data_IF_888051464267
#
_entry.id   IF_888051464267
#
_cell.length_a   1.000
_cell.length_b   1.000
_cell.length_c   1.000
_cell.angle_alpha   90.00
_cell.angle_beta   90.00
_cell.angle_gamma   90.00
#
_symmetry.space_group_name_H-M   'P 1'
#
loop_
_entity.id
_entity.type
_entity.pdbx_description
1 polymer ?
#
# COMPACT_ATOMS: atom_id res chain seq x y z
N UNK A 1 -32.31 -65.51 -20.74
CA UNK A 1 -32.51 -66.04 -19.68
C UNK A 1 -30.84 -66.26 -19.06
N UNK A 2 -30.62 -65.30 -17.79
CA UNK A 2 -29.51 -65.63 -17.12
C UNK A 2 -28.13 -65.26 -17.20
N UNK A 3 -27.36 -64.04 -17.17
CA UNK A 3 -26.41 -63.93 -16.17
C UNK A 3 -25.12 -64.49 -16.23
N UNK A 4 -23.71 -63.85 -15.88
CA UNK A 4 -22.89 -62.89 -15.15
C UNK A 4 -21.73 -62.86 -14.80
N UNK A 5 -20.75 -61.94 -14.70
CA UNK A 5 -19.41 -61.78 -13.99
C UNK A 5 -18.39 -62.41 -14.86
N UNK A 6 -17.47 -60.81 -14.89
CA UNK A 6 -16.41 -60.55 -14.82
C UNK A 6 -15.26 -61.12 -15.06
N UNK A 7 -14.18 -60.51 -15.85
CA UNK A 7 -12.24 -60.48 -15.80
C UNK A 7 -11.78 -59.55 -15.39
N UNK A 8 -11.65 -58.75 -14.64
CA UNK A 8 -10.55 -57.26 -14.31
C UNK A 8 -9.23 -58.10 -14.74
N UNK A 9 -8.28 -57.34 -15.48
CA UNK A 9 -6.52 -57.10 -15.76
C UNK A 9 -6.32 -55.75 -16.18
N UNK A 10 -6.40 -55.25 -16.12
CA UNK A 10 -5.12 -54.25 -15.17
C UNK A 10 -3.52 -54.48 -16.31
N UNK A 11 -3.86 -53.15 -16.95
CA UNK A 11 -2.14 -53.21 -17.32
C UNK A 11 -2.43 -51.14 -17.65
N UNK A 12 -2.27 -50.39 -16.56
CA UNK A 12 -1.29 -49.41 -16.92
C UNK A 12 -0.65 -48.64 -17.74
N UNK A 13 -1.25 -47.61 -17.85
CA UNK A 13 -1.14 -46.83 -19.11
C UNK A 13 -0.47 -45.05 -17.63
N UNK A 14 0.63 -45.38 -17.48
CA UNK A 14 1.12 -43.66 -16.18
C UNK A 14 0.53 -42.82 -16.77
N UNK A 15 -0.09 -42.16 -15.45
CA UNK A 15 0.52 -41.08 -14.31
C UNK A 15 1.00 -39.81 -15.34
N UNK A 16 0.49 -39.21 -16.07
CA UNK A 16 0.66 -37.32 -16.40
C UNK A 16 -0.25 -36.75 -15.31
N UNK A 17 0.10 -37.08 -13.88
CA UNK A 17 0.25 -36.29 -12.52
C UNK A 17 0.41 -35.06 -13.19
N UNK A 18 -0.69 -33.90 -13.01
CA UNK A 18 -0.81 -33.08 -12.32
C UNK A 18 0.43 -32.11 -12.33
N UNK A 19 0.50 -31.25 -14.03
CA UNK A 19 1.04 -29.42 -14.23
C UNK A 19 0.40 -28.55 -14.33
N UNK A 20 -0.48 -28.28 -13.83
CA UNK A 20 -1.51 -26.97 -14.20
C UNK A 20 -2.34 -26.31 -13.19
N UNK A 21 -1.40 -26.43 -11.90
CA UNK A 21 -1.71 -25.45 -11.03
C UNK A 21 -0.72 -24.40 -10.50
N UNK A 22 -0.73 -23.38 -10.82
CA UNK A 22 0.10 -22.22 -11.07
C UNK A 22 0.15 -21.86 -12.00
N UNK A 23 -0.89 -20.36 -12.05
CA UNK A 23 -0.98 -19.88 -13.01
C UNK A 23 -1.48 -18.60 -12.94
N UNK A 24 -2.01 -18.04 -11.14
CA UNK A 24 -2.16 -16.66 -10.66
C UNK A 24 -0.50 -16.05 -10.93
N UNK A 25 -0.55 -15.52 -12.43
CA UNK A 25 0.33 -14.61 -12.53
C UNK A 25 -0.21 -13.28 -12.38
N UNK A 26 -0.08 -12.68 -11.07
CA UNK A 26 -0.59 -11.56 -10.98
C UNK A 26 -0.35 -10.81 -11.79
N UNK A 27 -1.34 -10.37 -12.92
CA UNK A 27 -0.66 -9.19 -14.00
C UNK A 27 -1.06 -8.22 -13.36
N UNK A 28 0.32 -7.67 -12.93
CA UNK A 28 0.77 -6.10 -12.68
C UNK A 28 -0.01 -5.30 -13.45
N UNK A 29 -1.20 -5.08 -13.05
CA UNK A 29 -2.69 -3.80 -14.12
C UNK A 29 -1.34 -2.90 -14.25
N UNK A 30 -1.87 -2.15 -15.22
CA UNK A 30 -1.07 -1.18 -15.99
C UNK A 30 -1.55 -0.19 -14.80
N UNK A 31 -0.92 0.76 -14.14
CA UNK A 31 -1.48 1.76 -13.58
C UNK A 31 -2.38 2.19 -13.70
N UNK A 32 -3.80 2.07 -13.15
CA UNK A 32 -5.01 2.40 -13.92
C UNK A 32 -5.00 3.94 -13.12
N UNK A 33 -5.43 4.59 -13.94
CA UNK A 33 -5.32 6.39 -13.68
C UNK A 33 -6.72 6.40 -12.36
N UNK A 34 -5.85 5.95 -10.80
CA UNK A 34 -6.61 5.95 -9.36
C UNK A 34 -7.84 7.46 -9.52
N UNK A 35 -8.77 6.52 -9.22
CA UNK A 35 -9.69 7.69 -9.10
C UNK A 35 -10.02 7.56 -7.51
N UNK A 36 -9.49 6.43 -6.91
CA UNK A 36 -9.56 6.49 -5.24
C UNK A 36 -9.57 8.15 -4.53
N UNK A 37 -10.57 8.76 -4.06
CA UNK A 37 -9.89 10.03 -3.81
C UNK A 37 -8.76 10.21 -2.53
N UNK A 38 -8.59 9.30 -1.67
CA UNK A 38 -7.68 8.96 -0.14
C UNK A 38 -6.33 8.57 -1.77
N UNK A 39 -6.49 7.50 -2.25
CA UNK A 39 -4.60 7.76 -3.17
C UNK A 39 -4.39 8.98 -3.80
N UNK A 40 -5.63 9.65 -4.03
CA UNK A 40 -5.11 11.12 -5.24
C UNK A 40 -4.82 11.87 -3.83
N UNK A 41 -5.72 12.26 -2.97
CA UNK A 41 -5.29 13.08 -1.79
C UNK A 41 -3.45 12.79 -1.15
N UNK A 42 -3.40 11.26 -1.18
CA UNK A 42 -1.91 10.82 -0.46
C UNK A 42 -1.00 11.21 -1.49
N UNK A 43 -1.24 10.99 -2.96
CA UNK A 43 -0.27 11.67 -3.91
C UNK A 43 0.51 12.69 -3.77
N UNK A 44 -0.97 13.39 -3.62
CA UNK A 44 -0.82 15.71 -3.54
C UNK A 44 -0.36 15.36 -2.50
N UNK A 45 -0.42 15.42 -1.17
CA UNK A 45 0.39 15.00 0.22
C UNK A 45 1.66 14.68 -0.30
N UNK A 46 1.87 14.13 -0.68
CA UNK A 46 3.63 13.60 -0.31
C UNK A 46 3.93 14.15 -1.31
N UNK A 47 3.77 14.37 -2.82
CA UNK A 47 4.60 15.16 -3.18
C UNK A 47 4.49 16.62 -3.05
N UNK A 48 4.00 17.43 -2.17
CA UNK A 48 4.05 18.38 -1.22
C UNK A 48 5.26 18.46 -0.47
N UNK A 49 5.27 17.26 0.62
CA UNK A 49 5.88 17.20 1.53
C UNK A 49 7.31 16.58 0.82
N UNK A 50 7.70 16.23 -0.49
CA UNK A 50 8.96 16.29 -1.46
C UNK A 50 9.37 17.35 -1.41
N UNK A 51 8.39 18.41 -1.95
CA UNK A 51 8.98 19.67 -2.21
C UNK A 51 9.36 20.67 -1.12
N UNK A 52 8.95 20.40 0.22
CA UNK A 52 9.96 20.86 1.32
C UNK A 52 11.23 20.77 1.03
N UNK A 53 12.00 21.70 1.28
CA UNK A 53 13.03 21.63 1.12
C UNK A 53 13.93 22.65 2.19
N UNK A 54 14.33 22.52 3.26
CA UNK A 54 14.64 20.67 4.01
C UNK A 54 12.58 20.19 4.17
N UNK A 55 12.90 18.79 4.57
CA UNK A 55 11.72 18.33 4.90
C UNK A 55 10.84 18.83 5.89
N UNK A 56 9.00 18.71 5.79
CA UNK A 56 8.98 19.49 6.74
C UNK A 56 8.65 19.39 8.24
N UNK A 57 8.89 19.86 9.19
CA UNK A 57 9.77 19.26 10.28
C UNK A 57 7.96 19.25 11.54
N UNK A 58 7.00 20.09 10.94
CA UNK A 58 5.82 20.23 12.08
C UNK A 58 4.68 20.35 10.98
N UNK A 59 3.45 20.25 11.05
CA UNK A 59 2.02 20.55 10.24
C UNK A 59 1.95 21.61 9.82
N UNK A 60 2.48 22.79 10.71
CA UNK A 60 2.39 24.30 10.39
C UNK A 60 3.24 24.36 8.93
N UNK A 61 4.82 23.98 9.00
CA UNK A 61 5.52 24.11 7.93
C UNK A 61 4.68 23.36 6.95
N UNK A 62 4.34 22.15 6.44
CA UNK A 62 3.42 21.39 5.74
C UNK A 62 2.34 22.04 5.05
N UNK A 63 1.55 22.86 6.14
CA UNK A 63 0.46 23.93 5.38
C UNK A 63 0.78 24.85 5.04
N UNK A 64 2.12 25.41 5.20
CA UNK A 64 3.03 26.85 4.13
C UNK A 64 3.26 26.27 2.89
N UNK A 65 3.54 24.74 3.14
CA UNK A 65 3.84 24.41 1.64
C UNK A 65 2.65 23.73 0.94
N UNK A 66 1.32 23.60 1.32
CA UNK A 66 0.24 23.14 0.82
C UNK A 66 0.25 24.52 0.05
N UNK A 67 0.29 25.19 1.03
CA UNK A 67 -0.81 26.84 0.46
C UNK A 67 -0.13 27.37 -1.12
N UNK A 68 1.42 27.29 -0.45
CA UNK A 68 2.28 27.94 -2.17
C UNK A 68 2.12 27.13 -3.06
N UNK A 69 2.05 25.53 -2.95
CA UNK A 69 1.50 25.02 -3.77
C UNK A 69 0.29 25.11 -4.52
N UNK A 70 -1.22 25.83 -4.01
CA UNK A 70 -2.02 26.26 -4.36
C UNK A 70 -3.03 24.80 -4.10
N UNK A 71 -2.90 24.21 -3.09
CA UNK A 71 -3.48 22.73 -2.40
C UNK A 71 -3.98 22.78 -1.31
N UNK A 72 -5.10 22.72 -1.27
CA UNK A 72 -6.54 22.99 -0.09
C UNK A 72 -5.42 21.91 1.65
N UNK A 73 -5.91 22.69 2.51
CA UNK A 73 -5.45 21.93 3.88
C UNK A 73 -5.90 20.95 3.88
N UNK A 74 -7.05 20.89 3.46
CA UNK A 74 -7.97 19.29 3.24
C UNK A 74 -7.26 17.93 2.79
N UNK A 75 -6.19 18.00 2.62
CA UNK A 75 -5.35 16.66 2.00
C UNK A 75 -4.71 16.27 3.10
N UNK A 76 -5.42 16.99 3.82
CA UNK A 76 -4.82 16.36 5.40
C UNK A 76 -5.54 15.13 5.95
N UNK A 77 -6.73 15.72 5.53
CA UNK A 77 -7.86 14.94 6.05
C UNK A 77 -8.13 13.90 4.48
N UNK A 78 -8.13 12.34 5.15
CA UNK A 78 -8.89 11.27 4.86
C UNK A 78 -9.92 11.20 4.63
N UNK A 79 -9.78 10.91 3.07
CA UNK A 79 -11.54 11.02 2.56
C UNK A 79 -12.09 9.65 2.54
N UNK A 80 -11.67 8.50 2.89
CA UNK A 80 -12.27 7.35 3.17
C UNK A 80 -12.35 7.10 5.20
N UNK A 81 -11.81 7.85 5.77
CA UNK A 81 -12.05 7.42 7.65
C UNK A 81 -12.33 9.11 8.02
N UNK A 82 -12.14 10.02 7.58
CA UNK A 82 -12.73 11.08 7.92
C UNK A 82 -11.36 12.04 8.80
N UNK A 83 -10.58 11.36 8.75
CA UNK A 83 -9.91 11.63 9.89
C UNK A 83 -8.29 12.07 9.32
N UNK A 84 -7.79 13.05 10.13
CA UNK A 84 -6.04 13.04 9.52
C UNK A 84 -5.44 12.69 9.95
N UNK A 85 -4.77 12.44 8.77
CA UNK A 85 -3.92 11.64 8.38
C UNK A 85 -2.92 11.66 9.53
N UNK A 86 -1.94 10.60 9.84
CA UNK A 86 -1.07 10.60 10.93
C UNK A 86 0.57 10.64 10.18
N UNK A 87 0.95 11.75 10.08
CA UNK A 87 1.90 12.12 9.60
C UNK A 87 3.47 12.31 9.99
N UNK A 88 4.15 11.64 9.49
CA UNK A 88 6.24 11.24 10.40
C UNK A 88 6.57 12.83 9.55
N UNK A 89 6.43 13.52 10.16
CA UNK A 89 7.14 14.57 10.02
C UNK A 89 9.05 14.88 10.04
N UNK A 90 9.37 15.83 9.39
CA UNK A 90 11.22 15.45 9.20
C UNK A 90 12.38 14.51 8.40
N UNK A 91 11.48 13.87 7.79
CA UNK A 91 12.02 12.52 6.88
C UNK A 91 12.48 13.23 5.50
N UNK A 92 14.02 12.68 4.96
CA UNK A 92 14.08 12.84 3.49
C UNK A 92 13.32 11.82 2.56
N UNK A 93 12.86 12.12 1.65
CA UNK A 93 11.50 10.65 0.84
C UNK A 93 12.49 11.11 -0.38
N UNK A 94 13.70 11.60 -0.54
CA UNK A 94 14.12 11.45 -2.12
C UNK A 94 15.56 10.54 -1.63
N UNK A 95 15.67 9.90 -2.91
CA UNK A 95 17.31 9.05 -3.45
C UNK A 95 17.43 7.99 -1.80
N UNK A 96 16.15 7.67 -1.52
CA UNK A 96 16.39 6.77 -0.72
C UNK A 96 16.89 5.24 -1.52
N UNK A 97 17.72 4.60 -1.99
CA UNK A 97 18.51 2.91 -2.05
C UNK A 97 17.77 2.40 -1.69
N UNK A 98 16.34 1.88 -1.14
CA UNK A 98 15.58 0.78 -0.99
C UNK A 98 14.02 1.17 -1.79
N UNK A 99 13.21 -0.18 -1.72
CA UNK A 99 11.92 -0.27 -2.80
C UNK A 99 11.44 -0.95 -1.73
N UNK A 100 9.95 -1.33 -2.37
CA UNK A 100 8.86 -1.65 -2.07
C UNK A 100 8.40 -1.65 -0.51
N UNK A 101 8.62 -2.76 -0.31
CA UNK A 101 7.87 -2.89 1.11
C UNK A 101 9.08 -1.98 2.52
N UNK A 102 10.20 -2.31 1.84
CA UNK A 102 11.28 -1.72 2.85
C UNK A 102 11.55 0.04 2.78
N UNK A 103 10.51 0.65 1.61
CA UNK A 103 10.28 1.97 1.90
C UNK A 103 9.45 2.32 3.21
N UNK A 104 10.24 3.78 4.03
CA UNK A 104 9.25 3.95 4.90
C UNK A 104 8.36 4.21 5.27
N UNK A 105 7.36 3.84 6.09
CA UNK A 105 5.86 4.74 5.88
C UNK A 105 6.13 6.25 6.50
N UNK A 106 5.25 7.02 6.09
CA UNK A 106 5.55 8.48 5.88
C UNK A 106 4.21 9.11 6.57
N UNK A 107 2.90 8.61 5.82
CA UNK A 107 2.05 9.03 6.42
C UNK A 107 0.83 7.75 6.41
N UNK A 108 -0.13 7.45 7.43
CA UNK A 108 -1.21 7.05 7.33
C UNK A 108 -2.51 7.18 7.71
N UNK A 109 -3.19 6.68 7.24
CA UNK A 109 -5.02 6.62 7.88
C UNK A 109 -5.18 6.16 9.20
N UNK A 110 -5.50 7.22 10.16
CA UNK A 110 -5.79 7.35 11.41
C UNK A 110 -6.73 5.39 12.29
N UNK A 111 -7.76 5.65 11.25
CA UNK A 111 -8.49 4.24 11.50
C UNK A 111 -8.52 3.42 10.23
N UNK A 112 -8.40 3.90 9.45
CA UNK A 112 -8.77 3.03 7.64
C UNK A 112 -9.97 2.95 7.89
N UNK A 113 -10.74 1.87 6.62
CA UNK A 113 -12.27 1.14 6.58
C UNK A 113 -11.54 -0.09 5.71
N UNK A 114 -13.14 -1.23 6.23
CA UNK A 114 -12.92 -2.36 5.87
C UNK A 114 -11.46 -3.38 6.31
N UNK A 115 -10.81 -2.93 7.31
CA UNK A 115 -9.64 -3.65 7.96
C UNK A 115 -8.75 -3.14 7.03
N UNK A 116 -8.15 -2.51 6.35
CA UNK A 116 -7.56 -1.93 5.66
C UNK A 116 -6.89 -0.07 5.76
N UNK A 117 -6.02 0.17 5.71
CA UNK A 117 -5.44 1.57 5.70
C UNK A 117 -4.69 2.12 4.38
N UNK A 118 -4.95 3.31 4.12
CA UNK A 118 -3.74 3.95 3.23
C UNK A 118 -2.78 4.17 3.91
N UNK A 119 -1.71 4.02 2.91
CA UNK A 119 -0.25 4.61 4.00
C UNK A 119 0.67 4.99 2.68
N UNK A 120 0.79 6.35 2.87
CA UNK A 120 2.12 7.00 2.37
C UNK A 120 3.75 6.22 2.53
N UNK A 121 4.53 5.60 1.78
CA UNK A 121 5.69 5.75 1.86
C UNK A 121 6.45 6.54 1.30
N UNK A 122 7.85 6.68 1.12
CA UNK A 122 9.05 6.85 0.46
C UNK A 122 8.77 7.24 -0.63
N UNK A 123 9.66 7.86 -1.58
CA UNK A 123 8.97 8.15 -2.50
C UNK A 123 7.77 8.21 -3.36
N UNK A 124 7.35 8.58 -2.64
CA UNK A 124 5.31 8.95 -3.05
C UNK A 124 4.56 8.08 -3.44
N UNK A 125 5.13 6.64 -2.80
CA UNK A 125 4.19 5.42 -3.38
C UNK A 125 2.79 4.94 -2.39
N UNK A 126 1.93 5.20 -2.55
CA UNK A 126 0.47 4.99 -2.02
C UNK A 126 0.91 3.59 -1.91
N UNK A 127 -0.19 2.74 -0.53
CA UNK A 127 -0.52 1.54 -0.48
C UNK A 127 -1.25 1.54 -0.21
N UNK A 128 -2.83 0.10 0.13
CA UNK A 128 -3.35 -0.27 1.32
C UNK A 128 -2.46 -1.33 2.15
N UNK A 129 -2.99 -1.29 3.51
CA UNK A 129 -2.06 -1.93 4.40
C UNK A 129 -3.49 -2.46 4.90
N UNK A 130 -3.40 -4.08 5.60
CA UNK A 130 -4.21 -4.41 6.82
C UNK A 130 -3.36 -3.92 8.02
N UNK A 131 -3.88 -3.57 9.29
CA UNK A 131 -3.56 -3.27 10.56
C UNK A 131 -2.25 -4.17 10.75
N UNK A 132 -1.98 -5.65 10.60
CA UNK A 132 -0.72 -6.08 10.89
C UNK A 132 0.52 -5.64 10.36
N UNK A 133 -0.34 -5.21 8.63
CA UNK A 133 0.90 -5.19 7.95
C UNK A 133 1.34 -3.93 8.44
N UNK A 134 0.94 -2.97 8.46
CA UNK A 134 1.04 -1.14 9.01
C UNK A 134 1.96 -1.55 10.23
N UNK A 135 1.52 -2.23 11.01
CA UNK A 135 2.51 -2.46 12.40
C UNK A 135 3.92 -3.18 12.04
N UNK A 136 3.86 -4.11 11.60
CA UNK A 136 4.92 -4.27 10.52
C UNK A 136 6.16 -4.21 9.78
N UNK A 137 5.65 -2.70 9.29
CA UNK A 137 6.19 -2.14 8.40
C UNK A 137 7.28 -1.12 8.65
N UNK A 138 7.90 -1.06 7.91
CA UNK A 138 9.23 0.40 8.05
C UNK A 138 9.09 1.35 8.42
N UNK A 139 9.23 1.90 9.56
CA UNK A 139 9.20 3.26 9.60
C UNK A 139 10.12 4.17 9.78
N UNK A 140 10.74 5.58 10.02
CA UNK A 140 11.67 6.24 10.04
C UNK A 140 12.11 6.26 11.54
N UNK A 141 13.60 6.36 11.28
CA UNK A 141 14.18 6.22 13.01
C UNK A 141 13.62 7.14 13.65
N UNK A 142 13.76 6.77 14.61
CA UNK A 142 12.85 7.30 15.96
C UNK A 142 11.48 7.60 16.17
N UNK A 143 10.97 7.06 14.84
CA UNK A 143 9.27 7.52 15.37
C UNK A 143 8.59 6.11 15.90
N UNK A 144 7.86 6.21 16.93
CA UNK A 144 7.40 5.30 17.56
C UNK A 144 6.06 5.21 17.07
N UNK A 145 5.81 4.18 16.64
CA UNK A 145 4.05 4.05 16.34
C UNK A 145 3.15 4.34 17.46
N UNK A 146 2.15 5.37 17.10
CA UNK A 146 1.16 5.67 18.28
C UNK A 146 0.33 4.73 18.99
N UNK A 147 0.81 3.08 18.69
CA UNK A 147 -0.49 2.23 19.13
C UNK A 147 -0.18 0.97 19.46
#
# INVERSE_FOLDING_TARGET
MFYFVHRINALFIPLFLIFMLLGCGGQEKPSAVTTDPTEIALNKLGAAYIRGTPPPKTKAELISILKSCNHPIELLISPSDGQEFIIVYGVELKGLKVSGAQLPVVAFEKSGKDGKRYALRGMNTVVQLTEAQLKSSVFPDGYKFPF
#
